data_IF_691611607617
#
_entry.id   IF_691611607617
#
_cell.length_a   1.000
_cell.length_b   1.000
_cell.length_c   1.000
_cell.angle_alpha   90.00
_cell.angle_beta   90.00
_cell.angle_gamma   90.00
#
_symmetry.space_group_name_H-M   'P 1'
#
loop_
_entity.id
_entity.type
_entity.pdbx_description
1 polymer ?
#
# COMPACT_ATOMS: atom_id res chain seq x y z
N UNK A 1 -20.32 -10.95 5.39
CA UNK A 1 -21.21 -10.95 4.38
C UNK A 1 -21.04 -10.11 2.80
N UNK A 2 -20.14 -11.04 1.75
CA UNK A 2 -19.82 -10.26 0.87
C UNK A 2 -21.13 -9.15 0.15
N UNK A 3 -20.77 -7.94 -0.63
CA UNK A 3 -21.46 -7.07 -1.12
C UNK A 3 -22.21 -7.83 -2.35
N UNK A 4 -23.52 -7.71 -2.51
CA UNK A 4 -24.33 -8.46 -3.41
C UNK A 4 -24.13 -7.44 -4.74
N UNK A 5 -23.93 -6.19 -4.61
CA UNK A 5 -23.66 -5.14 -5.76
C UNK A 5 -22.83 -4.47 -5.49
N UNK A 6 -21.73 -4.27 -6.30
CA UNK A 6 -20.80 -2.45 -6.48
C UNK A 6 -21.62 -1.67 -6.54
N UNK A 7 -21.83 -1.02 -6.16
CA UNK A 7 -22.84 0.58 -5.86
C UNK A 7 -22.40 1.33 -5.52
N UNK A 8 -21.47 1.67 -5.04
CA UNK A 8 -20.68 2.32 -4.16
C UNK A 8 -19.52 3.40 -5.01
N UNK A 9 -19.60 4.33 -6.20
CA UNK A 9 -18.66 4.45 -7.22
C UNK A 9 -17.23 4.99 -6.15
N UNK A 10 -17.20 5.63 -5.38
CA UNK A 10 -16.44 5.94 -4.06
C UNK A 10 -15.60 4.85 -3.98
N UNK A 11 -15.96 3.29 -3.83
CA UNK A 11 -15.12 2.23 -3.77
C UNK A 11 -14.14 2.02 -4.36
N UNK A 12 -13.78 2.74 -5.88
CA UNK A 12 -12.92 2.46 -6.59
C UNK A 12 -12.27 3.25 -6.79
N UNK A 13 -12.83 4.63 -6.62
CA UNK A 13 -12.02 6.05 -6.22
C UNK A 13 -10.74 5.73 -4.97
N UNK A 14 -11.87 5.03 -3.97
CA UNK A 14 -10.72 5.25 -3.25
C UNK A 14 -9.67 3.99 -2.89
N UNK A 15 -9.87 2.80 -3.73
CA UNK A 15 -8.91 1.58 -4.17
C UNK A 15 -7.76 2.43 -4.71
N UNK A 16 -8.37 3.54 -6.09
CA UNK A 16 -7.12 4.06 -7.01
C UNK A 16 -5.93 4.87 -5.61
N UNK A 17 -6.68 6.09 -5.05
CA UNK A 17 -5.94 6.59 -3.90
C UNK A 17 -5.17 5.98 -3.51
N UNK A 18 -6.02 4.64 -2.80
CA UNK A 18 -4.40 4.13 -1.84
C UNK A 18 -3.46 3.61 -2.58
N UNK A 19 -4.06 3.05 -4.04
CA UNK A 19 -2.76 2.14 -4.79
C UNK A 19 -1.91 3.23 -5.23
N UNK A 20 -2.32 4.61 -5.51
CA UNK A 20 -1.16 5.70 -5.86
C UNK A 20 -0.37 5.85 -4.64
N UNK A 21 -0.82 6.08 -3.27
CA UNK A 21 -0.31 6.68 -2.19
C UNK A 21 0.71 5.32 -1.66
N UNK A 22 0.26 4.17 -2.41
CA UNK A 22 2.16 2.92 -2.25
C UNK A 22 2.60 3.01 -3.22
N UNK A 23 1.87 3.27 -4.80
CA UNK A 23 2.86 3.52 -5.49
C UNK A 23 3.89 4.65 -5.41
N UNK A 24 3.71 5.80 -4.67
CA UNK A 24 4.20 6.57 -4.03
C UNK A 24 5.57 6.13 -2.86
N UNK A 25 5.09 5.64 -2.27
CA UNK A 25 6.06 4.82 -1.34
C UNK A 25 7.17 4.56 -1.98
N UNK A 26 6.80 3.22 -2.86
CA UNK A 26 7.60 2.55 -3.57
C UNK A 26 9.04 3.31 -4.37
N UNK A 27 7.78 4.32 -5.10
CA UNK A 27 8.73 5.07 -5.81
C UNK A 27 10.30 5.50 -5.29
N UNK A 28 9.87 6.30 -4.13
CA UNK A 28 10.59 6.87 -3.37
C UNK A 28 11.63 5.85 -2.39
N UNK A 29 11.12 4.88 -2.07
CA UNK A 29 11.90 3.45 -1.60
C UNK A 29 12.74 3.31 -2.27
N UNK A 30 12.61 2.92 -4.05
CA UNK A 30 13.78 2.60 -5.23
C UNK A 30 14.93 3.77 -5.10
N UNK A 31 14.51 5.10 -5.05
CA UNK A 31 15.06 6.17 -5.68
C UNK A 31 16.27 6.24 -4.44
N UNK A 32 16.14 6.25 -3.02
CA UNK A 32 16.88 6.02 -1.72
C UNK A 32 17.42 4.92 -1.89
N UNK A 33 16.87 3.47 -2.93
CA UNK A 33 18.28 2.44 -2.42
C UNK A 33 19.41 2.71 -3.84
N UNK A 34 18.66 3.56 -5.12
CA UNK A 34 19.73 3.53 -6.02
C UNK A 34 20.37 4.51 -5.65
N UNK A 35 20.03 5.16 -5.18
CA UNK A 35 21.54 6.34 -4.53
C UNK A 35 21.88 5.87 -3.09
N UNK A 36 21.90 4.48 -3.07
CA UNK A 36 22.85 3.46 -1.95
C UNK A 36 24.06 3.55 -2.62
N UNK A 37 24.51 2.82 -3.88
CA UNK A 37 25.81 2.74 -4.53
C UNK A 37 26.59 3.96 -4.46
N UNK A 38 26.06 4.92 -4.55
CA UNK A 38 26.62 6.24 -4.51
C UNK A 38 27.39 6.76 -3.48
N UNK A 39 26.47 6.26 -2.28
CA UNK A 39 27.27 6.88 -1.48
C UNK A 39 28.14 5.86 -0.39
N UNK A 40 27.95 4.38 -0.96
CA UNK A 40 29.01 3.91 -0.44
C UNK A 40 30.39 4.27 -1.67
N UNK A 41 30.17 4.02 -2.50
CA UNK A 41 31.93 4.66 -3.16
C UNK A 41 31.86 6.12 -3.02
N UNK A 42 30.92 7.12 -2.51
CA UNK A 42 31.46 8.35 -2.00
C UNK A 42 32.49 8.26 -0.27
N UNK A 43 32.25 7.05 0.82
CA UNK A 43 32.54 6.90 1.40
C UNK A 43 31.62 7.55 2.72
N UNK A 44 30.47 8.11 1.78
CA UNK A 44 29.40 8.99 2.80
C UNK A 44 28.59 8.47 3.46
N UNK A 45 29.03 7.43 4.44
CA UNK A 45 28.28 6.73 5.74
C UNK A 45 27.10 7.56 6.53
N UNK A 46 27.12 8.45 6.83
CA UNK A 46 26.63 9.62 7.41
C UNK A 46 25.54 9.50 6.46
N UNK A 47 25.26 9.69 5.43
CA UNK A 47 24.39 9.92 4.08
C UNK A 47 23.48 8.67 4.25
N UNK A 48 24.73 7.77 4.14
CA UNK A 48 23.95 6.05 4.70
C UNK A 48 22.61 5.80 5.73
N UNK A 49 23.07 6.41 6.79
CA UNK A 49 22.88 6.11 8.11
C UNK A 49 21.38 6.56 7.96
N UNK A 50 21.71 7.70 7.97
CA UNK A 50 20.53 8.93 7.27
C UNK A 50 19.43 8.57 6.88
N UNK A 51 20.11 8.20 5.53
CA UNK A 51 19.01 7.18 4.51
C UNK A 51 17.88 6.29 4.70
N UNK A 52 18.77 5.68 5.55
CA UNK A 52 18.24 4.17 6.23
C UNK A 52 17.21 4.42 7.33
N UNK A 53 17.21 5.50 7.86
CA UNK A 53 16.57 6.09 9.20
C UNK A 53 15.47 6.47 8.43
N UNK A 54 15.44 7.56 7.06
CA UNK A 54 14.33 8.13 6.80
C UNK A 54 13.53 7.11 5.95
N UNK A 55 14.11 6.01 5.69
CA UNK A 55 13.31 5.10 4.64
C UNK A 55 12.08 4.59 5.96
N UNK A 56 12.71 3.89 6.80
CA UNK A 56 11.68 3.37 7.57
C UNK A 56 10.27 4.89 8.28
N UNK A 57 10.94 6.46 8.82
CA UNK A 57 10.29 6.92 8.91
C UNK A 57 9.20 7.10 7.76
N UNK A 58 9.68 7.64 6.65
CA UNK A 58 9.21 7.52 5.27
C UNK A 58 7.73 6.25 5.38
N UNK A 59 7.82 5.27 5.56
CA UNK A 59 6.45 4.36 5.35
C UNK A 59 5.33 4.71 6.19
N UNK A 60 5.77 5.02 7.77
CA UNK A 60 4.42 6.10 8.75
C UNK A 60 3.97 6.79 7.71
N UNK A 61 4.76 8.06 7.71
CA UNK A 61 4.43 9.10 6.73
C UNK A 61 3.35 8.87 5.52
N UNK A 62 3.81 8.06 4.80
CA UNK A 62 3.29 7.73 3.53
C UNK A 62 1.77 6.55 3.61
N UNK A 63 2.26 6.18 5.01
CA UNK A 63 0.29 5.37 5.28
C UNK A 63 -0.45 7.00 6.22
N UNK A 64 0.01 7.89 6.92
CA UNK A 64 -0.42 8.95 7.36
C UNK A 64 -1.15 9.65 6.25
N UNK A 65 -0.08 10.01 4.94
CA UNK A 65 -0.35 11.04 4.28
C UNK A 65 -1.84 10.32 3.30
N UNK A 66 -1.82 8.71 2.96
CA UNK A 66 -2.87 8.40 2.54
C UNK A 66 -3.95 7.98 3.11
N UNK A 67 -3.84 8.18 4.65
CA UNK A 67 -5.37 8.48 5.35
C UNK A 67 -5.88 9.34 5.36
N UNK A 68 -4.72 10.45 5.59
CA UNK A 68 -5.12 11.98 5.53
C UNK A 68 -6.05 12.16 4.41
N UNK A 69 -5.39 12.03 3.51
CA UNK A 69 -6.01 11.83 1.87
C UNK A 69 -7.44 11.25 1.70
N UNK A 70 -7.78 9.99 1.91
CA UNK A 70 -8.99 9.69 1.94
C UNK A 70 -9.66 10.07 2.84
N UNK A 71 -9.25 10.72 4.49
CA UNK A 71 -10.03 11.26 5.29
C UNK A 71 -10.47 12.43 4.43
N UNK A 72 -9.73 13.47 3.75
CA UNK A 72 -10.26 14.45 3.29
C UNK A 72 -11.16 14.79 1.90
N UNK A 73 -10.77 13.63 1.39
CA UNK A 73 -11.95 13.51 -0.29
C UNK A 73 -12.61 13.00 -0.18
N UNK A 74 -13.05 11.65 0.87
CA UNK A 74 -14.10 10.90 1.09
C UNK A 74 -14.79 10.22 2.25
N UNK A 75 -14.29 11.25 3.42
CA UNK A 75 -14.61 11.33 4.61
C UNK A 75 -14.35 10.12 5.34
N UNK A 76 -13.56 9.23 5.08
CA UNK A 76 -13.49 7.44 5.30
C UNK A 76 -13.41 7.23 6.32
N UNK A 77 -13.61 7.79 7.13
CA UNK A 77 -14.01 6.94 8.92
C UNK A 77 -15.43 7.26 8.91
N UNK A 78 -15.96 7.72 8.44
CA UNK A 78 -17.64 7.95 8.45
C UNK A 78 -18.38 6.75 7.44
N UNK A 79 -17.30 6.31 6.50
CA UNK A 79 -17.66 5.43 5.17
C UNK A 79 -18.16 4.03 6.20
N UNK A 80 -19.51 3.57 5.46
CA UNK A 80 -20.07 2.07 6.02
C UNK A 80 -19.15 0.78 5.80
N UNK A 81 -19.44 0.12 6.70
CA UNK A 81 -18.65 -1.50 6.34
C UNK A 81 -18.94 -2.23 4.80
N UNK A 82 -20.18 -2.12 4.10
CA UNK A 82 -19.92 -2.54 3.20
C UNK A 82 -19.26 -1.56 2.20
N UNK A 83 -18.87 -0.93 2.31
CA UNK A 83 -18.10 0.10 1.28
C UNK A 83 -16.94 -0.28 1.28
N UNK A 84 -16.74 -0.53 2.28
CA UNK A 84 -15.11 -0.92 2.22
C UNK A 84 -14.98 -1.99 1.94
N UNK A 85 -15.52 -3.34 2.00
CA UNK A 85 -15.74 -3.95 1.47
C UNK A 85 -15.29 -4.29 0.00
N UNK A 86 -16.31 -3.55 -0.66
CA UNK A 86 -15.70 -3.24 -2.47
C UNK A 86 -14.92 -2.27 -2.41
N UNK A 87 -14.53 -1.46 -1.40
CA UNK A 87 -13.19 -1.13 -1.91
C UNK A 87 -11.62 -1.73 -1.86
N UNK A 88 -12.00 -2.99 -0.87
CA UNK A 88 -11.48 -3.83 -0.62
C UNK A 88 -10.97 -4.89 -2.57
N UNK A 89 -12.48 -5.09 -2.48
CA UNK A 89 -13.01 -5.70 -4.21
C UNK A 89 -12.29 -5.18 -5.34
N UNK A 90 -12.03 -4.14 -5.49
CA UNK A 90 -11.59 -2.83 -6.31
C UNK A 90 -10.38 -2.87 -6.18
N UNK A 91 -9.44 -2.80 -4.42
CA UNK A 91 -8.18 -2.94 -4.83
C UNK A 91 -7.61 -4.25 -5.06
N UNK A 92 -8.27 -5.76 -5.25
CA UNK A 92 -7.50 -6.77 -5.42
C UNK A 92 -7.71 -6.30 -7.25
N UNK A 93 -8.70 -6.31 -7.53
CA UNK A 93 -8.78 -6.22 -9.25
C UNK A 93 -7.17 -5.50 -9.80
N UNK A 94 -7.84 -4.12 -9.04
CA UNK A 94 -5.96 -3.23 -9.52
C UNK A 94 -4.41 -4.35 -9.44
N UNK A 95 -4.70 -5.06 -8.32
CA UNK A 95 -3.21 -5.66 -7.88
C UNK A 95 -3.15 -6.40 -9.11
N UNK A 96 -4.11 -6.90 -9.75
CA UNK A 96 -3.75 -8.43 -10.81
C UNK A 96 -2.70 -8.16 -11.77
N UNK A 97 -2.40 -6.85 -12.32
CA UNK A 97 -1.38 -6.19 -12.93
C UNK A 97 -0.23 -5.36 -12.51
N UNK A 98 -0.02 -5.55 -10.49
CA UNK A 98 0.61 -5.04 -10.26
C UNK A 98 2.31 -5.70 -10.11
N UNK A 99 3.50 -5.23 -9.90
CA UNK A 99 4.95 -5.20 -9.72
C UNK A 99 4.75 -5.94 -8.51
N UNK A 100 4.21 -5.42 -7.21
CA UNK A 100 4.54 -5.52 -5.46
C UNK A 100 2.88 -5.62 -5.04
N UNK A 101 2.27 -6.75 -5.82
CA UNK A 101 0.88 -7.13 -4.82
C UNK A 101 1.28 -7.57 -2.98
N UNK A 102 1.97 -7.97 -2.68
CA UNK A 102 2.03 -8.18 -1.51
C UNK A 102 2.09 -7.00 -0.22
N UNK A 103 3.06 -6.28 -0.94
CA UNK A 103 3.72 -5.09 -0.17
C UNK A 103 2.49 -4.00 -0.44
N UNK A 104 1.36 -4.32 -1.47
CA UNK A 104 0.86 -3.47 -1.54
C UNK A 104 -0.61 -3.62 -0.49
N UNK A 105 -1.11 -4.81 -0.42
CA UNK A 105 -1.92 -5.41 0.20
C UNK A 105 -1.30 -4.86 1.78
N UNK A 106 -0.51 -5.19 2.12
CA UNK A 106 0.07 -4.64 3.47
C UNK A 106 -0.18 -3.03 3.82
N UNK A 107 0.30 -2.68 2.36
CA UNK A 107 0.10 -0.74 2.62
C UNK A 107 -1.57 -0.83 2.81
N UNK A 108 -2.54 -1.54 2.22
CA UNK A 108 -3.85 -1.42 2.34
C UNK A 108 -3.98 -1.65 3.83
N UNK A 109 -3.68 -2.68 4.81
CA UNK A 109 -4.12 -3.21 5.97
C UNK A 109 -3.66 -1.85 6.86
N UNK A 110 -2.66 -1.20 6.63
CA UNK A 110 -1.65 0.10 7.36
C UNK A 110 -2.39 1.07 7.67
N UNK A 111 -3.37 1.33 6.39
CA UNK A 111 -3.93 2.88 6.18
C UNK A 111 -5.31 2.47 6.66
N UNK A 112 -6.04 1.32 6.42
CA UNK A 112 -7.07 0.80 6.41
C UNK A 112 -7.70 0.90 8.28
N UNK A 113 -6.38 0.02 9.20
CA UNK A 113 -6.11 -0.21 10.82
C UNK A 113 -5.99 1.47 10.85
N UNK A 114 -5.60 2.51 10.44
CA UNK A 114 -5.16 4.10 11.06
C UNK A 114 -6.79 4.84 10.92
N UNK A 115 -7.41 4.69 10.01
CA UNK A 115 -8.58 5.26 9.41
C UNK A 115 -9.72 4.32 10.21
N UNK A 116 -9.94 3.42 10.71
CA UNK A 116 -11.13 2.67 10.97
C UNK A 116 -10.73 2.52 12.62
N UNK A 117 -9.30 3.03 13.15
CA UNK A 117 -8.95 3.02 14.67
C UNK A 117 -9.87 2.23 15.92
N UNK A 118 -11.56 2.29 15.58
CA UNK A 118 -12.26 1.56 16.97
C UNK A 118 -12.68 0.18 16.58
N UNK A 119 -13.29 -0.03 15.23
CA UNK A 119 -13.89 -1.01 14.72
C UNK A 119 -13.45 -1.97 14.15
N UNK A 120 -12.29 -1.96 14.13
CA UNK A 120 -11.01 -2.77 13.49
C UNK A 120 -11.29 -4.69 14.11
N UNK A 121 -11.60 -4.91 14.79
CA UNK A 121 -11.51 -6.05 16.22
C UNK A 121 -12.58 -7.42 15.34
N UNK A 122 -13.31 -7.21 14.34
CA UNK A 122 -14.34 -7.60 13.78
C UNK A 122 -13.23 -8.46 12.45
N UNK A 123 -12.65 -10.23 12.48
CA UNK A 123 -11.79 -10.55 11.95
C UNK A 123 -11.98 -10.72 10.39
N UNK A 124 -13.32 -9.93 9.89
CA UNK A 124 -12.81 -9.98 8.24
C UNK A 124 -12.27 -9.57 7.51
N UNK A 125 -11.90 -8.34 7.43
CA UNK A 125 -11.36 -7.32 6.66
C UNK A 125 -9.48 -7.63 6.77
N UNK A 126 -9.08 -8.09 7.35
CA UNK A 126 -7.47 -8.03 6.74
C UNK A 126 -6.78 -9.32 5.81
N UNK A 127 -5.83 -8.50 4.97
CA UNK A 127 -5.32 -9.87 4.54
C UNK A 127 -4.62 -10.43 4.99
N UNK A 128 -5.17 -11.56 5.91
CA UNK A 128 -4.37 -12.89 7.17
C UNK A 128 -3.78 -13.56 6.29
N UNK A 129 -4.14 -13.96 4.39
CA UNK A 129 -3.25 -14.69 3.74
C UNK A 129 -3.13 -14.06 2.53
N UNK A 130 -2.10 -13.57 1.84
CA UNK A 130 -2.28 -12.80 0.54
C UNK A 130 -3.04 -13.11 -0.53
N UNK A 131 -3.84 -12.70 -0.79
CA UNK A 131 -5.03 -12.65 -2.06
C UNK A 131 -4.23 -13.26 -3.22
N UNK A 132 -3.04 -12.60 -3.58
CA UNK A 132 -2.22 -12.88 -4.55
C UNK A 132 -1.17 -13.58 -4.01
N UNK A 133 -0.85 -14.80 -3.62
CA UNK A 133 0.23 -15.38 -3.55
C UNK A 133 0.95 -15.69 -4.80
N UNK A 134 1.60 -14.80 -5.91
CA UNK A 134 2.73 -15.68 -6.58
C UNK A 134 3.89 -15.69 -5.60
N UNK A 135 3.80 -16.67 -5.60
CA UNK A 135 5.16 -18.04 -5.24
C UNK A 135 5.17 -18.22 -7.09
N UNK A 136 6.35 -17.56 -7.72
CA UNK A 136 6.94 -17.68 -8.87
C UNK A 136 7.04 -16.26 -9.59
N UNK A 137 8.01 -15.43 -9.16
CA UNK A 137 8.62 -14.98 -10.42
C UNK A 137 9.59 -16.41 -10.98
N UNK A 138 9.17 -16.69 -11.67
CA UNK A 138 10.41 -17.07 -12.62
C UNK A 138 11.22 -16.11 -13.20
N UNK A 139 12.51 -15.90 -13.16
CA UNK A 139 13.77 -15.50 -13.30
C UNK A 139 13.40 -15.90 -14.44
N UNK A 140 13.24 -15.08 -15.70
CA UNK A 140 13.89 -15.22 -16.69
C UNK A 140 15.29 -15.36 -17.16
N UNK A 141 15.93 -15.94 -17.30
CA UNK A 141 16.96 -16.41 -17.59
C UNK A 141 17.51 -16.43 -18.85
N UNK A 142 16.85 -15.39 -19.53
CA UNK A 142 17.56 -15.01 -20.88
C UNK A 142 18.90 -15.00 -21.26
N UNK A 143 19.83 -16.13 -21.69
CA UNK A 143 20.90 -15.77 -22.12
C UNK A 143 21.19 -15.10 -23.02
N UNK A 144 22.47 -14.00 -22.91
CA UNK A 144 23.43 -13.28 -23.92
C UNK A 144 24.46 -13.05 -23.04
#
# INVERSE_FOLDING_TARGET
MFPQHLTDARGFDIALAMLEGFNRHYRLFRETSAAAKQRFERADWHGQQRAQRERIEFYDKRVEEAAERLQSEFEAATLPMDVWHQVKLHYIGLLTNHHQPECAETFFNSVTTKILHRSYFRNDFIFVRPAISTEYIEIDESDS
#
